data_IF_233502551117
#
_entry.id   IF_233502551117
#
_cell.length_a   1.000
_cell.length_b   1.000
_cell.length_c   1.000
_cell.angle_alpha   90.00
_cell.angle_beta   90.00
_cell.angle_gamma   90.00
#
_symmetry.space_group_name_H-M   'P 1'
#
loop_
_entity.id
_entity.type
_entity.pdbx_description
1 polymer ?
#
# COMPACT_ATOMS: atom_id res chain seq x y z
N UNK A 1 -27.29 43.00 -2.18
CA UNK A 1 -26.75 42.31 -2.72
C UNK A 1 -25.89 40.92 -2.35
N UNK A 2 -25.91 41.05 -0.80
CA UNK A 2 -26.07 39.82 -0.09
C UNK A 2 -26.82 38.34 -0.59
N UNK A 3 -28.49 38.44 -0.88
CA UNK A 3 -29.21 37.78 -1.28
C UNK A 3 -28.64 37.08 -2.22
N UNK A 4 -28.18 37.94 -3.63
CA UNK A 4 -27.74 36.99 -4.73
C UNK A 4 -26.02 36.54 -4.98
N UNK A 5 -25.73 36.63 -3.80
CA UNK A 5 -23.99 36.31 -3.58
C UNK A 5 -24.05 34.86 -2.90
N UNK A 6 -25.40 34.73 -2.02
CA UNK A 6 -25.73 32.94 -1.54
C UNK A 6 -26.63 32.62 -2.43
N UNK A 7 -27.65 33.03 -3.78
CA UNK A 7 -27.84 32.29 -4.72
C UNK A 7 -27.09 31.57 -5.68
N UNK A 8 -26.24 32.76 -6.07
CA UNK A 8 -24.73 32.28 -6.60
C UNK A 8 -23.93 31.24 -6.11
N UNK A 9 -24.01 31.50 -4.87
CA UNK A 9 -22.95 30.21 -4.73
C UNK A 9 -23.73 28.95 -3.90
N UNK A 10 -25.08 28.82 -3.70
CA UNK A 10 -25.79 27.87 -3.97
C UNK A 10 -26.18 26.93 -5.39
N UNK A 11 -26.10 28.16 -6.32
CA UNK A 11 -25.66 27.60 -7.62
C UNK A 11 -24.92 26.65 -8.04
N UNK A 12 -23.47 27.44 -7.30
CA UNK A 12 -22.16 26.49 -7.58
C UNK A 12 -22.18 25.60 -6.98
N UNK A 13 -22.97 25.22 -5.55
CA UNK A 13 -23.18 24.25 -4.99
C UNK A 13 -24.38 23.25 -5.98
N UNK A 14 -24.68 23.00 -6.96
CA UNK A 14 -25.53 22.66 -7.84
C UNK A 14 -24.80 21.89 -8.95
N UNK A 15 -23.30 22.41 -9.09
CA UNK A 15 -22.48 20.95 -9.47
C UNK A 15 -22.48 19.75 -8.94
N UNK A 16 -23.35 18.95 -8.57
CA UNK A 16 -23.35 17.73 -8.51
C UNK A 16 -22.68 17.22 -9.56
N UNK A 17 -22.10 16.08 -8.84
CA UNK A 17 -20.99 15.14 -9.89
C UNK A 17 -21.57 14.48 -10.88
N UNK A 18 -21.68 14.36 -11.96
CA UNK A 18 -22.90 13.73 -13.40
C UNK A 18 -21.90 12.40 -13.22
N UNK A 19 -20.90 11.93 -12.59
CA UNK A 19 -20.11 10.76 -12.57
C UNK A 19 -20.73 9.86 -11.12
N UNK A 20 -20.38 8.91 -11.28
CA UNK A 20 -20.60 7.58 -10.16
C UNK A 20 -19.08 7.53 -9.95
N UNK A 21 -18.77 6.58 -9.06
CA UNK A 21 -17.53 6.02 -8.83
C UNK A 21 -17.82 4.26 -8.94
N UNK A 22 -16.84 3.48 -9.66
CA UNK A 22 -16.46 1.92 -8.85
C UNK A 22 -15.47 1.75 -8.30
N UNK A 23 -15.18 0.97 -8.10
CA UNK A 23 -13.56 0.65 -7.49
C UNK A 23 -13.48 -1.21 -7.81
N UNK A 24 -11.98 -1.00 -8.24
CA UNK A 24 -11.50 -2.36 -8.92
C UNK A 24 -10.24 -2.65 -7.70
N UNK A 25 -10.18 -4.42 -7.98
CA UNK A 25 -9.30 -4.45 -7.20
C UNK A 25 -7.93 -5.23 -7.91
N UNK A 26 -7.05 -4.34 -7.82
CA UNK A 26 -5.33 -4.71 -8.95
C UNK A 26 -4.80 -5.25 -7.56
N UNK A 27 -3.20 -5.28 -8.41
CA UNK A 27 -2.17 -5.11 -7.84
C UNK A 27 -1.51 -4.81 -8.55
N UNK A 28 -0.40 -3.87 -7.10
CA UNK A 28 0.76 -2.64 -7.52
C UNK A 28 1.98 -3.58 -7.81
N UNK A 29 3.01 -3.56 -8.75
CA UNK A 29 4.27 -4.45 -8.76
C UNK A 29 5.19 -3.94 -7.51
N UNK A 30 6.03 -4.96 -7.09
CA UNK A 30 7.15 -4.84 -6.15
C UNK A 30 7.74 -3.81 -7.13
N UNK A 31 8.62 -2.80 -6.30
CA UNK A 31 9.64 -2.14 -6.38
C UNK A 31 10.91 -2.34 -6.96
N UNK A 32 11.31 -3.59 -6.10
CA UNK A 32 12.45 -4.50 -7.34
C UNK A 32 11.92 -6.23 -7.61
N UNK A 33 12.39 -6.27 -8.53
CA UNK A 33 12.20 -7.94 -8.31
C UNK A 33 12.92 -8.67 -8.27
N UNK A 34 12.32 -9.79 -7.61
CA UNK A 34 12.91 -11.01 -6.86
C UNK A 34 12.57 -12.24 -7.55
N UNK A 35 14.16 -13.09 -8.06
CA UNK A 35 14.02 -14.32 -8.33
C UNK A 35 13.21 -14.82 -8.37
N UNK A 36 12.50 -15.47 -9.53
CA UNK A 36 11.45 -16.48 -10.14
C UNK A 36 11.58 -17.93 -9.00
N UNK A 37 12.76 -17.91 -8.89
CA UNK A 37 12.86 -19.42 -7.92
C UNK A 37 12.69 -19.38 -6.91
N UNK A 38 12.50 -17.90 -6.05
CA UNK A 38 12.32 -18.10 -4.65
C UNK A 38 10.88 -17.96 -4.38
N UNK A 39 10.71 -18.88 -3.95
CA UNK A 39 8.54 -18.53 -3.89
C UNK A 39 8.80 -18.48 -2.10
N UNK A 40 9.81 -18.86 -1.44
CA UNK A 40 9.14 -18.89 0.54
C UNK A 40 10.67 -18.16 0.75
N UNK A 41 10.28 -17.33 1.99
CA UNK A 41 10.98 -16.71 2.76
C UNK A 41 11.25 -17.02 4.46
N UNK A 42 12.40 -17.42 4.85
CA UNK A 42 12.56 -17.23 6.20
C UNK A 42 12.70 -15.97 7.00
N UNK A 43 12.01 -15.44 7.64
CA UNK A 43 11.61 -14.37 8.60
C UNK A 43 13.17 -14.84 9.91
N UNK A 44 14.09 -13.78 9.85
CA UNK A 44 15.24 -14.35 10.93
C UNK A 44 15.55 -12.76 11.58
N UNK A 45 15.35 -12.75 13.48
CA UNK A 45 15.97 -11.01 14.16
C UNK A 45 17.19 -11.55 14.08
N UNK A 46 17.82 -11.28 13.70
CA UNK A 46 19.50 -10.94 13.97
C UNK A 46 20.50 -9.78 14.75
N UNK A 47 19.15 -9.45 15.67
CA UNK A 47 19.06 -7.70 16.40
C UNK A 47 19.81 -8.38 17.53
N UNK A 48 20.57 -9.37 18.42
CA UNK A 48 20.99 -9.36 19.95
C UNK A 48 22.28 -9.31 19.48
N UNK A 49 22.47 -8.46 20.56
CA UNK A 49 24.17 -8.16 21.09
C UNK A 49 25.46 -9.43 21.04
N UNK A 50 26.37 -8.80 20.90
CA UNK A 50 27.36 -9.58 21.31
C UNK A 50 27.89 -9.62 22.70
N UNK A 51 28.20 -10.77 23.21
CA UNK A 51 28.76 -10.53 25.10
C UNK A 51 29.77 -9.46 24.93
N UNK A 52 30.86 -9.44 24.32
CA UNK A 52 31.41 -8.08 24.60
C UNK A 52 30.91 -7.39 24.19
N UNK A 53 29.70 -6.85 23.66
CA UNK A 53 29.19 -5.50 23.90
C UNK A 53 28.30 -5.23 24.54
N UNK A 54 27.92 -6.08 25.64
CA UNK A 54 27.15 -5.71 26.58
C UNK A 54 28.14 -4.95 28.36
N UNK A 55 29.00 -5.56 28.00
CA UNK A 55 30.23 -4.98 29.46
C UNK A 55 30.84 -3.16 29.20
N UNK A 56 30.50 -2.66 27.86
CA UNK A 56 31.28 -1.87 27.57
C UNK A 56 30.09 -0.50 27.35
N UNK A 57 28.97 -0.12 28.14
CA UNK A 57 27.66 0.37 27.78
C UNK A 57 26.41 0.33 29.35
N UNK A 58 26.76 1.25 30.10
CA UNK A 58 26.39 1.02 31.66
C UNK A 58 25.01 1.88 31.64
N UNK A 59 24.74 2.79 30.19
CA UNK A 59 24.01 3.84 30.28
C UNK A 59 22.26 3.68 29.10
N UNK A 60 22.89 2.98 28.18
CA UNK A 60 21.37 2.45 26.96
C UNK A 60 21.35 1.35 27.17
N UNK A 61 21.73 0.22 27.89
CA UNK A 61 21.50 -1.29 27.93
C UNK A 61 20.90 -1.26 29.12
N UNK A 62 19.72 -0.66 29.21
CA UNK A 62 18.97 -1.37 31.05
C UNK A 62 17.66 -2.02 31.10
N UNK A 63 18.25 -2.66 30.12
CA UNK A 63 16.72 -4.29 30.05
C UNK A 63 16.16 -4.10 29.59
N UNK A 64 15.07 -3.15 29.72
CA UNK A 64 14.35 -2.76 29.07
C UNK A 64 13.98 -2.41 27.62
N UNK A 65 15.18 -1.28 27.05
CA UNK A 65 15.47 -1.45 25.76
C UNK A 65 15.28 -2.78 25.13
N UNK A 66 16.04 -3.28 25.13
CA UNK A 66 16.53 -4.64 24.89
C UNK A 66 15.16 -5.76 24.43
N UNK A 67 14.70 -5.47 25.44
CA UNK A 67 12.86 -6.37 25.29
C UNK A 67 11.95 -5.40 24.71
N UNK A 68 11.88 -4.44 24.40
CA UNK A 68 11.23 -3.37 23.76
C UNK A 68 11.70 -3.65 22.43
N UNK A 69 12.79 -3.33 21.65
CA UNK A 69 13.60 -3.67 20.44
C UNK A 69 13.05 -5.06 19.95
N UNK A 70 13.17 -5.74 20.88
CA UNK A 70 12.98 -7.31 20.41
C UNK A 70 11.49 -7.47 20.06
N UNK A 71 10.63 -6.62 21.02
CA UNK A 71 8.82 -6.80 20.45
C UNK A 71 9.09 -5.76 19.29
N UNK A 72 9.62 -4.78 19.10
CA UNK A 72 9.85 -3.91 17.81
C UNK A 72 9.68 -4.83 16.61
N UNK A 73 11.16 -5.71 16.71
CA UNK A 73 11.58 -6.82 15.55
C UNK A 73 10.01 -7.56 15.36
N UNK A 74 9.90 -7.88 16.59
CA UNK A 74 8.31 -9.15 16.17
C UNK A 74 7.10 -8.66 15.58
N UNK A 75 6.99 -7.29 16.12
CA UNK A 75 6.27 -6.30 15.48
C UNK A 75 6.19 -6.11 13.66
N UNK A 76 6.95 -5.80 13.75
CA UNK A 76 7.51 -5.56 12.33
C UNK A 76 7.82 -6.91 11.15
N UNK A 77 8.11 -8.06 12.08
CA UNK A 77 7.85 -9.40 10.92
C UNK A 77 6.52 -9.76 11.39
N UNK A 78 5.39 -9.09 12.10
CA UNK A 78 4.26 -9.99 11.94
C UNK A 78 3.27 -9.34 10.88
N UNK A 79 3.69 -7.58 10.55
CA UNK A 79 3.52 -6.68 9.72
C UNK A 79 3.81 -7.12 8.57
N UNK A 80 4.77 -7.59 8.16
CA UNK A 80 6.17 -7.96 6.72
C UNK A 80 5.29 -9.55 6.46
N UNK A 81 5.38 -10.61 7.13
CA UNK A 81 4.14 -12.04 7.07
C UNK A 81 3.13 -11.42 6.51
N UNK A 82 2.41 -10.34 7.75
CA UNK A 82 0.71 -10.24 6.73
C UNK A 82 0.29 -9.53 5.54
N UNK A 83 1.90 -8.89 5.41
CA UNK A 83 1.24 -7.91 4.12
C UNK A 83 1.96 -9.10 2.94
N UNK A 84 3.10 -9.85 3.22
CA UNK A 84 3.69 -10.78 2.44
C UNK A 84 2.73 -11.73 1.71
N UNK A 85 2.00 -12.23 3.03
CA UNK A 85 0.68 -12.91 2.46
C UNK A 85 -0.65 -12.67 2.18
N UNK A 86 -0.80 -11.24 2.08
CA UNK A 86 -1.59 -10.71 0.98
C UNK A 86 -1.72 -10.61 -0.77
N UNK A 87 0.09 -10.84 -0.61
CA UNK A 87 0.57 -10.91 -1.82
C UNK A 87 0.32 -12.27 -2.02
N UNK A 88 0.19 -13.07 -3.39
CA UNK A 88 0.03 -14.00 -4.08
C UNK A 88 2.03 -14.97 -4.17
N UNK A 89 2.61 -13.86 -4.12
CA UNK A 89 4.16 -14.09 -4.34
C UNK A 89 5.24 -14.73 -3.47
N UNK A 90 4.70 -14.75 -2.64
CA UNK A 90 5.57 -15.68 -1.28
C UNK A 90 4.88 -16.68 0.23
N UNK A 91 5.57 -17.62 0.58
CA UNK A 91 5.35 -18.24 1.31
C UNK A 91 5.64 -17.68 2.63
N UNK A 92 5.82 -17.02 3.61
CA UNK A 92 6.54 -16.73 4.57
C UNK A 92 6.77 -17.47 5.73
N UNK A 93 8.24 -18.10 6.43
CA UNK A 93 8.13 -18.32 7.48
C UNK A 93 8.47 -17.36 8.84
N UNK A 94 8.18 -17.46 9.59
CA UNK A 94 8.78 -16.80 11.10
C UNK A 94 9.66 -17.69 11.57
N UNK A 95 11.36 -17.12 11.90
CA UNK A 95 11.74 -18.07 12.63
C UNK A 95 12.11 -18.40 14.41
N UNK A 96 12.04 -18.89 14.77
CA UNK A 96 12.57 -19.23 16.23
C UNK A 96 13.12 -18.52 16.67
N UNK A 97 14.66 -18.65 15.89
CA UNK A 97 16.02 -18.23 16.56
C UNK A 97 16.18 -16.70 16.76
N UNK A 98 16.84 -16.54 17.20
CA UNK A 98 17.22 -15.30 17.40
C UNK A 98 18.74 -14.87 17.64
N UNK A 99 19.30 -14.78 16.21
CA UNK A 99 21.07 -14.46 16.30
C UNK A 99 21.74 -13.21 16.73
N UNK A 100 22.94 -14.01 17.21
CA UNK A 100 23.60 -12.49 17.15
C UNK A 100 24.47 -11.85 15.97
N UNK A 101 24.43 -10.32 16.20
CA UNK A 101 25.05 -9.60 14.62
C UNK A 101 25.08 -8.53 15.31
N UNK A 102 24.10 -7.72 15.84
CA UNK A 102 24.19 -6.16 16.17
C UNK A 102 25.39 -5.73 16.98
N UNK A 103 25.69 -4.90 16.11
CA UNK A 103 26.87 -4.28 16.76
C UNK A 103 26.78 -2.53 17.88
N UNK A 104 27.55 -2.39 18.51
CA UNK A 104 27.58 -0.84 19.19
C UNK A 104 27.08 0.17 18.35
N UNK A 105 27.92 0.23 17.31
CA UNK A 105 28.18 1.46 16.01
C UNK A 105 27.01 1.44 15.17
N UNK A 106 25.69 0.72 15.27
CA UNK A 106 24.47 0.93 14.59
C UNK A 106 24.90 0.32 13.05
N UNK A 107 25.99 0.11 12.76
CA UNK A 107 26.25 -0.54 11.61
C UNK A 107 25.82 -1.56 10.78
N UNK A 108 25.87 -1.64 9.73
CA UNK A 108 25.68 -3.28 9.34
C UNK A 108 27.01 -4.41 9.95
N UNK A 109 26.42 -5.34 10.18
CA UNK A 109 27.64 -6.16 10.49
C UNK A 109 27.62 -7.04 9.37
N UNK A 110 28.87 -7.60 9.57
CA UNK A 110 29.49 -9.20 8.11
C UNK A 110 28.13 -9.08 7.83
N UNK A 111 27.94 -9.90 6.76
CA UNK A 111 26.89 -10.98 6.15
C UNK A 111 27.29 -12.00 6.87
N UNK A 112 26.04 -13.16 6.61
CA UNK A 112 25.85 -13.92 7.59
C UNK A 112 26.80 -15.08 6.19
N UNK A 113 27.55 -16.16 6.67
CA UNK A 113 28.39 -16.71 6.09
C UNK A 113 27.23 -18.13 4.84
N UNK A 114 28.04 -18.08 3.84
CA UNK A 114 26.75 -18.70 3.49
C UNK A 114 26.44 -19.99 3.50
N UNK A 115 27.22 -21.06 4.35
CA UNK A 115 26.67 -22.53 5.20
C UNK A 115 26.11 -21.85 6.55
N UNK A 116 25.94 -20.68 6.69
CA UNK A 116 24.97 -20.29 7.72
C UNK A 116 23.43 -19.87 7.11
N UNK A 117 23.29 -19.65 5.87
CA UNK A 117 21.99 -19.14 5.17
C UNK A 117 22.08 -20.63 4.69
N UNK A 118 22.39 -21.28 3.79
CA UNK A 118 22.39 -22.94 3.53
C UNK A 118 21.74 -23.39 4.73
N UNK A 119 22.20 -23.45 5.84
CA UNK A 119 21.38 -24.42 7.41
C UNK A 119 19.93 -23.47 7.78
N UNK A 120 20.23 -22.49 7.59
CA UNK A 120 18.49 -21.68 7.92
C UNK A 120 17.49 -22.15 6.74
N UNK A 121 17.90 -21.53 5.65
CA UNK A 121 16.99 -21.99 4.79
C UNK A 121 16.25 -23.40 4.33
N UNK A 122 17.27 -24.58 4.46
CA UNK A 122 17.28 -25.85 4.81
C UNK A 122 16.25 -25.98 6.36
N UNK A 123 16.50 -25.67 7.19
CA UNK A 123 15.65 -25.76 8.17
C UNK A 123 14.36 -25.51 8.25
N UNK A 124 14.30 -24.40 7.70
CA UNK A 124 13.13 -23.75 7.52
C UNK A 124 12.28 -23.93 5.96
N UNK A 125 13.14 -24.88 5.18
CA UNK A 125 12.36 -25.14 4.12
C UNK A 125 11.92 -24.69 3.35
N UNK A 126 12.69 -23.42 3.19
CA UNK A 126 12.42 -21.79 2.37
C UNK A 126 13.64 -21.34 1.09
N UNK A 127 13.48 -20.79 0.48
CA UNK A 127 14.41 -20.41 -0.86
C UNK A 127 15.21 -19.31 -0.36
N UNK A 128 14.65 -18.26 0.43
CA UNK A 128 15.54 -17.01 0.95
C UNK A 128 15.62 -16.67 2.12
N UNK A 129 16.31 -15.97 2.94
CA UNK A 129 16.44 -15.53 4.30
C UNK A 129 15.77 -13.60 3.88
N UNK A 130 15.81 -13.11 5.19
CA UNK A 130 14.91 -12.12 5.15
C UNK A 130 15.48 -12.02 6.69
N UNK A 131 16.42 -11.01 6.90
CA UNK A 131 17.16 -11.16 8.18
C UNK A 131 16.97 -9.42 8.48
N UNK A 132 16.86 -9.26 9.98
CA UNK A 132 16.57 -7.62 10.55
C UNK A 132 18.05 -7.49 11.20
N UNK A 133 18.66 -7.02 10.69
CA UNK A 133 20.30 -6.87 10.79
C UNK A 133 20.86 -5.96 12.27
N UNK A 134 20.05 -4.84 12.32
CA UNK A 134 19.63 -3.96 12.67
C UNK A 134 18.45 -3.36 13.43
N UNK A 135 18.42 -3.10 15.20
CA UNK A 135 17.29 -2.45 15.45
C UNK A 135 17.14 -1.36 16.61
N UNK A 136 17.29 -0.47 16.50
CA UNK A 136 17.65 0.88 16.99
C UNK A 136 16.14 1.79 17.60
N UNK A 137 15.79 1.65 18.53
CA UNK A 137 14.73 3.04 18.81
C UNK A 137 14.76 3.87 20.04
N UNK A 138 14.44 4.86 19.57
CA UNK A 138 14.55 6.16 20.49
C UNK A 138 13.31 6.70 20.53
N UNK A 139 13.00 7.41 21.63
CA UNK A 139 11.50 8.02 21.78
C UNK A 139 12.04 9.48 22.93
N UNK A 140 12.04 10.53 22.69
CA UNK A 140 12.06 11.71 23.04
C UNK A 140 10.91 12.49 23.37
N UNK A 141 10.56 12.34 25.20
CA UNK A 141 9.33 13.30 25.12
C UNK A 141 9.68 14.57 25.73
N UNK A 142 9.30 15.88 25.34
CA UNK A 142 9.85 17.11 25.41
C UNK A 142 8.19 17.52 26.13
N UNK A 143 7.91 18.86 26.90
CA UNK A 143 6.87 19.37 27.30
C UNK A 143 6.69 20.76 27.35
N UNK A 144 5.45 21.34 27.44
CA UNK A 144 5.49 22.87 28.27
C UNK A 144 4.06 23.29 27.77
N UNK A 145 3.93 24.91 27.80
CA UNK A 145 2.36 25.48 28.19
C UNK A 145 2.82 26.48 27.20
N UNK A 146 1.14 26.80 26.49
CA UNK A 146 0.82 27.55 25.56
C UNK A 146 -0.59 28.35 26.32
N UNK A 147 -0.55 29.14 25.35
CA UNK A 147 -2.26 30.39 25.92
C UNK A 147 -2.74 29.53 24.87
N UNK A 148 -3.90 29.47 24.84
CA UNK A 148 -4.96 29.39 23.74
C UNK A 148 -6.66 29.71 24.37
N UNK A 149 -7.60 30.12 23.12
CA UNK A 149 -8.91 30.19 23.83
C UNK A 149 -9.70 29.53 23.66
N UNK A 150 -11.09 29.73 24.35
CA UNK A 150 -11.85 28.53 23.89
C UNK A 150 -13.39 29.35 24.17
N UNK A 151 -14.63 28.98 23.34
CA UNK A 151 -15.63 29.51 23.64
C UNK A 151 -16.21 28.87 24.74
N UNK A 152 -16.84 29.72 25.68
CA UNK A 152 -17.94 29.64 27.13
C UNK A 152 -18.91 30.28 27.00
N UNK A 153 -19.81 30.01 27.95
CA UNK A 153 -21.03 30.54 27.58
C UNK A 153 -20.80 31.65 29.18
N UNK A 154 -21.33 32.57 28.83
CA UNK A 154 -21.08 33.68 30.31
C UNK A 154 -22.99 33.12 31.04
N UNK A 155 -23.03 34.01 32.08
CA UNK A 155 -24.27 33.67 32.86
C UNK A 155 -25.73 34.11 32.54
N UNK A 156 -25.13 34.80 31.57
CA UNK A 156 -26.66 35.40 30.57
C UNK A 156 -26.93 34.89 28.98
N UNK A 157 -25.68 33.71 28.92
CA UNK A 157 -26.25 32.74 27.67
C UNK A 157 -25.01 33.57 26.30
N UNK A 158 -24.28 34.53 26.31
CA UNK A 158 -23.95 34.94 25.02
C UNK A 158 -22.22 33.88 25.21
N UNK A 159 -21.71 33.40 23.97
CA UNK A 159 -20.89 33.24 23.53
C UNK A 159 -19.37 33.77 23.73
N UNK A 160 -18.51 34.24 25.34
CA UNK A 160 -17.55 34.57 25.24
C UNK A 160 -16.03 33.65 25.48
N UNK A 161 -15.19 34.48 24.53
CA UNK A 161 -14.03 33.78 24.40
C UNK A 161 -13.15 34.05 25.76
N UNK A 162 -12.87 32.88 26.26
CA UNK A 162 -11.76 32.67 27.56
C UNK A 162 -10.60 32.20 26.87
N UNK A 163 -9.28 33.31 27.56
CA UNK A 163 -8.26 32.45 27.42
C UNK A 163 -7.76 31.37 28.49
N UNK A 164 -7.42 30.87 28.29
CA UNK A 164 -6.61 29.28 29.09
C UNK A 164 -5.50 28.84 28.75
N UNK A 165 -4.58 28.16 30.11
CA UNK A 165 -3.25 27.85 29.80
C UNK A 165 -3.69 26.06 29.35
N UNK A 166 -2.98 26.32 27.93
CA UNK A 166 -3.35 24.77 27.70
C UNK A 166 -1.53 23.87 28.17
N UNK A 167 -1.04 22.71 28.94
CA UNK A 167 -0.20 21.92 28.84
C UNK A 167 -0.34 21.04 27.81
N UNK A 168 1.13 21.14 27.12
CA UNK A 168 1.24 19.88 25.97
C UNK A 168 2.22 19.17 26.44
N UNK A 169 2.39 17.69 26.28
CA UNK A 169 3.98 17.20 25.89
C UNK A 169 3.63 16.43 24.39
N UNK A 170 4.81 16.60 23.98
CA UNK A 170 5.54 16.14 22.74
C UNK A 170 6.59 14.70 22.72
N UNK A 171 5.74 13.59 22.40
CA UNK A 171 6.60 12.70 22.13
C UNK A 171 7.22 12.19 20.40
N UNK A 172 8.52 12.42 20.18
CA UNK A 172 9.28 11.86 19.00
C UNK A 172 9.88 11.14 19.11
N UNK A 173 9.39 10.06 18.27
CA UNK A 173 9.71 8.62 17.81
C UNK A 173 11.22 8.53 16.48
N UNK A 174 12.33 7.86 16.92
CA UNK A 174 12.49 7.11 15.84
C UNK A 174 12.99 5.36 15.96
N UNK A 175 12.97 4.82 14.68
CA UNK A 175 13.68 3.44 14.48
C UNK A 175 14.26 3.85 13.59
N UNK A 176 15.45 2.91 13.71
CA UNK A 176 16.71 2.74 12.58
C UNK A 176 17.07 1.00 11.80
N UNK A 177 16.00 0.56 11.22
CA UNK A 177 16.15 -0.40 10.66
C UNK A 177 16.89 -1.27 9.71
N UNK A 178 17.77 -1.87 10.01
CA UNK A 178 18.61 -2.47 8.95
C UNK A 178 17.98 -4.05 8.44
N UNK A 179 18.17 -4.16 6.91
CA UNK A 179 16.84 -5.03 6.21
C UNK A 179 18.05 -5.86 5.70
N UNK A 180 18.29 -7.02 5.31
CA UNK A 180 19.56 -7.81 4.20
C UNK A 180 18.32 -9.21 3.80
N UNK A 181 18.56 -9.03 2.76
CA UNK A 181 17.69 -10.03 1.91
C UNK A 181 18.90 -11.11 1.28
N UNK A 182 18.97 -12.30 1.51
CA UNK A 182 19.86 -13.42 0.93
C UNK A 182 18.88 -14.33 -0.30
N UNK A 183 19.55 -14.37 -1.13
CA UNK A 183 19.07 -15.77 -2.06
C UNK A 183 20.19 -16.63 -1.20
N UNK A 184 19.87 -18.20 -1.12
CA UNK A 184 20.79 -19.35 -0.59
C UNK A 184 21.13 -19.84 -1.94
N UNK A 185 20.85 -20.09 -2.58
CA UNK A 185 21.28 -20.80 -4.39
C UNK A 185 21.89 -20.31 -5.13
N UNK A 186 21.39 -18.56 -4.79
CA UNK A 186 22.71 -17.94 -6.20
C UNK A 186 23.96 -17.38 -5.60
N UNK A 187 23.92 -17.66 -3.83
CA UNK A 187 24.98 -16.71 -3.09
C UNK A 187 25.12 -15.07 -3.16
N UNK A 188 23.88 -14.95 -3.53
CA UNK A 188 24.09 -13.11 -3.40
C UNK A 188 23.13 -12.41 -2.60
N UNK A 189 23.33 -11.28 -2.33
CA UNK A 189 22.44 -10.63 -1.38
C UNK A 189 21.77 -9.79 -2.50
N UNK A 190 20.26 -9.97 -2.41
CA UNK A 190 19.37 -9.22 -4.05
C UNK A 190 19.40 -7.49 -2.95
N UNK A 191 18.73 -7.81 -1.59
CA UNK A 191 18.63 -6.33 -1.24
C UNK A 191 19.59 -6.20 -0.23
N UNK A 192 19.98 -4.38 0.48
CA UNK A 192 20.62 -4.45 2.06
C UNK A 192 20.16 -3.11 2.19
N UNK A 193 19.28 -2.49 2.98
CA UNK A 193 19.22 -0.94 3.26
C UNK A 193 18.93 -0.78 4.84
N UNK A 194 18.96 0.47 5.38
CA UNK A 194 18.98 1.12 6.04
C UNK A 194 17.47 1.87 6.15
N UNK A 195 16.22 1.72 6.96
CA UNK A 195 14.84 2.30 6.73
C UNK A 195 15.19 3.44 8.36
N UNK A 196 15.02 4.46 8.05
CA UNK A 196 14.92 5.70 9.24
C UNK A 196 13.43 5.85 9.11
N UNK A 197 12.88 5.51 10.35
CA UNK A 197 10.76 5.71 10.68
C UNK A 197 11.14 7.04 11.61
N UNK A 198 10.42 8.04 11.50
CA UNK A 198 10.17 8.40 12.45
C UNK A 198 8.36 9.61 12.82
N UNK A 199 8.13 9.50 13.97
CA UNK A 199 7.16 10.43 14.26
C UNK A 199 6.95 11.35 15.16
N UNK A 200 6.32 12.76 15.28
CA UNK A 200 5.89 13.09 16.99
C UNK A 200 4.26 12.96 16.71
N UNK A 201 4.04 12.76 17.96
CA UNK A 201 2.95 12.75 18.49
C UNK A 201 3.06 13.58 19.36
N UNK A 202 1.64 14.18 19.60
CA UNK A 202 1.39 15.49 20.94
C UNK A 202 -0.14 14.92 21.40
N UNK A 203 -0.01 15.86 22.78
CA UNK A 203 -1.29 15.53 23.61
C UNK A 203 -1.25 16.33 24.08
N UNK A 204 -2.07 17.35 24.70
CA UNK A 204 -2.47 18.76 25.46
C UNK A 204 -4.40 18.43 26.40
N UNK A 205 -3.71 19.27 27.31
CA UNK A 205 -4.83 19.14 28.42
C UNK A 205 -4.82 20.01 29.64
N UNK A 206 -5.40 19.65 30.55
CA UNK A 206 -5.23 21.37 31.27
C UNK A 206 -4.36 20.86 32.19
N UNK A 207 -3.47 19.78 32.32
CA UNK A 207 -2.43 19.59 33.11
C UNK A 207 -1.47 19.18 32.63
N UNK A 208 -0.21 19.46 33.54
CA UNK A 208 0.90 18.86 32.32
C UNK A 208 1.10 16.72 32.89
N UNK A 209 0.54 16.66 33.82
CA UNK A 209 0.60 15.42 34.07
C UNK A 209 -0.72 14.58 33.86
N UNK A 210 -1.43 14.98 33.44
CA UNK A 210 -2.79 14.55 32.01
C UNK A 210 -2.41 14.32 30.61
N UNK A 211 -1.66 15.46 30.56
CA UNK A 211 -1.17 15.58 28.64
C UNK A 211 0.04 14.64 28.72
N UNK A 212 1.00 13.86 29.88
CA UNK A 212 1.75 13.21 29.68
C UNK A 212 1.03 12.04 29.54
N UNK A 213 0.48 11.43 30.46
CA UNK A 213 -0.47 10.11 30.11
C UNK A 213 -1.32 9.94 29.29
N UNK A 214 -1.54 11.27 28.29
CA UNK A 214 -2.37 11.30 27.24
C UNK A 214 -1.66 10.63 25.88
N UNK A 215 0.03 10.79 26.32
CA UNK A 215 1.05 11.16 25.00
C UNK A 215 0.93 10.03 25.07
N UNK A 216 1.88 9.04 24.07
CA UNK A 216 1.80 7.13 23.77
C UNK A 216 3.05 7.11 24.07
N UNK A 217 3.10 6.08 24.22
CA UNK A 217 4.26 5.44 25.22
C UNK A 217 5.16 5.07 24.32
N UNK A 218 6.43 4.75 24.59
CA UNK A 218 7.71 4.75 23.78
C UNK A 218 7.03 2.94 23.21
N UNK A 219 6.90 1.96 23.79
CA UNK A 219 6.65 0.70 23.36
C UNK A 219 5.42 0.80 22.15
N UNK A 220 4.56 1.69 22.17
CA UNK A 220 3.50 1.86 21.27
C UNK A 220 4.23 2.49 20.10
N UNK A 221 5.29 3.83 20.24
CA UNK A 221 5.82 4.56 19.34
C UNK A 221 6.63 3.37 18.47
N UNK A 222 7.40 2.43 19.02
CA UNK A 222 8.70 1.90 18.23
C UNK A 222 7.77 0.85 17.51
N UNK A 223 6.27 0.46 18.05
CA UNK A 223 5.88 -0.75 17.26
C UNK A 223 5.55 0.24 16.26
N UNK A 224 4.71 1.05 16.06
CA UNK A 224 4.06 1.83 15.10
C UNK A 224 5.14 2.29 13.83
N UNK A 225 6.08 2.40 13.84
CA UNK A 225 7.58 2.77 13.23
C UNK A 225 7.56 2.17 12.95
N UNK A 226 8.13 0.43 13.74
CA UNK A 226 8.67 -1.06 13.14
C UNK A 226 7.69 -1.83 12.18
N UNK A 227 6.35 -1.64 12.29
CA UNK A 227 4.74 -1.80 11.89
C UNK A 227 4.56 -0.92 10.14
N UNK A 228 5.25 0.60 10.01
CA UNK A 228 5.53 0.93 8.99
C UNK A 228 6.40 0.60 7.81
N UNK A 229 7.64 0.11 8.36
CA UNK A 229 8.82 -0.22 7.70
C UNK A 229 8.64 -1.77 7.17
N UNK A 230 7.72 -2.54 8.16
CA UNK A 230 7.71 -4.10 7.98
C UNK A 230 7.15 -3.72 6.60
N UNK A 231 5.43 -2.79 6.55
CA UNK A 231 4.99 -3.00 5.26
C UNK A 231 5.42 -2.13 3.78
N UNK A 232 6.39 -1.45 4.36
CA UNK A 232 6.87 -0.69 3.40
C UNK A 232 7.91 -1.93 2.49
N UNK A 233 8.70 -2.22 3.65
CA UNK A 233 9.70 -3.65 3.12
C UNK A 233 8.68 -4.41 2.08
N UNK A 234 7.41 -4.99 2.61
CA UNK A 234 6.93 -5.79 1.94
C UNK A 234 6.41 -5.93 0.50
N UNK A 235 6.20 -3.91 0.15
CA UNK A 235 5.94 -3.61 -0.88
C UNK A 235 6.92 -3.35 -1.64
N UNK A 236 8.05 -3.22 -1.15
CA UNK A 236 9.76 -3.04 -2.24
C UNK A 236 9.47 -4.84 -2.87
N UNK A 237 9.49 -6.18 -1.99
CA UNK A 237 9.84 -7.04 -2.81
C UNK A 237 8.78 -7.92 -3.30
N UNK A 238 7.36 -7.75 -3.04
CA UNK A 238 5.99 -8.76 -3.40
C UNK A 238 5.35 -7.55 -4.30
N UNK A 239 4.64 -7.63 -5.15
CA UNK A 239 3.62 -6.72 -5.22
C UNK A 239 2.03 -7.37 -4.21
N UNK A 240 1.68 -5.84 -4.38
CA UNK A 240 0.88 -5.58 -3.29
C UNK A 240 -0.49 -5.28 -3.62
N UNK A 241 -1.86 -5.98 -2.78
CA UNK A 241 -3.54 -5.53 -3.27
C UNK A 241 -3.71 -4.63 -3.18
N UNK A 242 -4.19 -3.33 -4.12
CA UNK A 242 -4.46 -2.20 -4.07
C UNK A 242 -5.94 -2.05 -4.86
N UNK A 243 -6.59 -1.10 -4.25
CA UNK A 243 -7.77 -0.75 -4.79
C UNK A 243 -8.04 0.31 -5.48
N UNK A 244 -8.22 0.31 -6.26
CA UNK A 244 -8.54 1.90 -6.90
C UNK A 244 -9.95 2.68 -7.72
N UNK A 245 -10.30 3.61 -7.78
CA UNK A 245 -11.35 4.28 -8.28
C UNK A 245 -11.19 4.35 -9.62
N UNK A 246 -12.17 3.91 -10.32
CA UNK A 246 -12.75 4.82 -11.58
C UNK A 246 -14.23 5.36 -11.11
N UNK A 247 -14.31 6.71 -12.16
CA UNK A 247 -15.40 7.38 -12.80
C UNK A 247 -16.33 6.71 -13.28
N UNK A 248 -16.81 6.96 -13.65
CA UNK A 248 -18.13 6.43 -15.26
C UNK A 248 -19.23 7.24 -15.24
N UNK A 249 -19.65 8.22 -16.06
CA UNK A 249 -21.01 8.82 -16.74
C UNK A 249 -22.53 8.17 -16.05
N UNK A 250 -23.21 8.62 -14.75
CA UNK A 250 -24.48 7.91 -14.77
C UNK A 250 -25.50 9.11 -15.00
N UNK A 251 -25.07 10.24 -15.56
CA UNK A 251 -26.07 11.42 -15.75
C UNK A 251 -25.82 11.81 -17.03
N UNK A 252 -26.69 12.00 -18.32
CA UNK A 252 -27.50 13.18 -18.14
C UNK A 252 -29.18 12.89 -18.47
N UNK A 253 -29.93 13.63 -17.72
CA UNK A 253 -31.71 13.58 -17.54
C UNK A 253 -32.26 13.10 -18.76
N UNK A 254 -31.29 13.10 -19.67
CA UNK A 254 -32.20 13.15 -21.64
C UNK A 254 -31.96 11.69 -22.42
N UNK A 255 -30.55 11.40 -21.52
CA UNK A 255 -30.52 9.64 -22.54
C UNK A 255 -30.86 8.39 -21.45
N UNK A 256 -31.65 7.78 -22.21
CA UNK A 256 -31.97 6.59 -21.80
C UNK A 256 -30.89 5.09 -21.82
N UNK A 257 -30.27 5.09 -22.63
CA UNK A 257 -28.98 4.48 -22.87
C UNK A 257 -27.73 4.33 -21.75
N UNK A 258 -27.23 5.58 -21.86
CA UNK A 258 -26.64 6.33 -20.65
C UNK A 258 -26.66 5.63 -19.25
N UNK A 259 -28.52 6.06 -18.53
CA UNK A 259 -28.90 6.11 -17.31
C UNK A 259 -29.03 4.06 -17.91
N UNK A 260 -29.07 3.35 -18.48
CA UNK A 260 -29.51 1.79 -18.05
C UNK A 260 -28.71 1.74 -18.17
N UNK A 261 -27.38 1.52 -19.04
CA UNK A 261 -26.31 1.03 -18.96
C UNK A 261 -25.46 1.34 -17.39
N UNK A 262 -25.53 2.50 -16.80
CA UNK A 262 -25.13 2.94 -15.37
C UNK A 262 -26.31 2.36 -14.18
N UNK A 263 -27.03 2.01 -14.36
CA UNK A 263 -27.70 1.16 -13.61
C UNK A 263 -27.45 -0.37 -13.40
N UNK A 264 -26.96 -0.91 -15.02
CA UNK A 264 -26.28 -2.64 -14.88
C UNK A 264 -25.34 -2.20 -14.36
N UNK A 265 -23.96 -1.40 -14.38
CA UNK A 265 -22.99 -1.27 -14.43
C UNK A 265 -22.93 -1.17 -12.44
N UNK A 266 -23.93 -0.61 -11.63
CA UNK A 266 -24.52 -0.40 -10.13
C UNK A 266 -24.32 -1.76 -9.76
N UNK A 267 -24.99 -2.64 -10.41
CA UNK A 267 -25.12 -4.03 -10.15
C UNK A 267 -24.41 -4.97 -10.97
N UNK A 268 -23.21 -4.61 -11.21
CA UNK A 268 -22.02 -5.40 -11.58
C UNK A 268 -22.45 -6.29 -12.78
N UNK A 269 -23.52 -5.93 -13.52
CA UNK A 269 -23.80 -6.33 -14.90
C UNK A 269 -22.96 -5.55 -16.15
N UNK A 270 -22.09 -5.60 -16.43
CA UNK A 270 -20.63 -4.80 -16.87
C UNK A 270 -20.67 -5.08 -18.34
N UNK A 271 -21.30 -6.14 -19.03
CA UNK A 271 -21.27 -6.71 -20.38
C UNK A 271 -22.71 -6.34 -21.18
N UNK A 272 -24.01 -6.09 -19.89
CA UNK A 272 -24.82 -5.51 -19.87
C UNK A 272 -25.00 -3.74 -20.53
N UNK A 273 -24.22 -3.39 -19.28
CA UNK A 273 -23.96 -1.46 -20.12
C UNK A 273 -23.04 -1.96 -20.81
N UNK A 274 -22.33 -2.03 -21.07
CA UNK A 274 -21.30 -2.04 -21.97
C UNK A 274 -22.33 -2.63 -23.76
N UNK A 275 -23.26 -3.23 -23.52
CA UNK A 275 -23.81 -3.27 -25.27
C UNK A 275 -25.21 -1.79 -25.08
N UNK A 276 -25.99 -1.82 -23.63
CA UNK A 276 -26.39 -0.62 -23.39
C UNK A 276 -26.09 0.17 -23.91
N UNK A 277 -24.76 0.82 -23.88
CA UNK A 277 -23.89 2.29 -24.13
C UNK A 277 -23.83 2.30 -25.66
N UNK A 278 -23.35 0.78 -26.06
CA UNK A 278 -22.56 1.04 -27.75
C UNK A 278 -23.93 1.12 -28.61
N UNK A 279 -25.25 0.26 -27.67
CA UNK A 279 -26.80 0.77 -28.46
C UNK A 279 -26.47 2.70 -27.96
N UNK A 280 -26.63 3.04 -27.29
CA UNK A 280 -27.28 4.55 -26.82
C UNK A 280 -25.92 5.20 -28.39
N UNK A 281 -24.94 5.03 -28.26
CA UNK A 281 -24.27 5.21 -29.19
C UNK A 281 -24.20 5.46 -31.16
N UNK A 282 -24.90 4.17 -31.12
CA UNK A 282 -25.63 4.01 -32.54
C UNK A 282 -27.11 4.63 -32.98
N UNK A 283 -27.31 5.85 -31.77
CA UNK A 283 -28.54 6.25 -31.60
C UNK A 283 -28.28 8.03 -31.37
N UNK A 284 -27.05 8.18 -30.76
CA UNK A 284 -27.09 10.01 -30.44
C UNK A 284 -26.43 10.60 -31.82
N UNK A 285 -26.61 11.73 -32.03
CA UNK A 285 -26.03 12.79 -33.06
C UNK A 285 -25.46 13.47 -32.17
N UNK A 286 -25.49 13.76 -30.74
CA UNK A 286 -25.10 14.64 -29.51
C UNK A 286 -23.56 13.82 -29.02
N UNK A 287 -22.54 14.59 -29.71
CA UNK A 287 -20.98 14.19 -29.70
C UNK A 287 -20.64 14.14 -28.18
N UNK A 288 -21.48 15.33 -27.50
CA UNK A 288 -20.73 15.11 -25.85
C UNK A 288 -21.28 13.68 -25.41
N UNK A 289 -22.93 13.59 -25.89
CA UNK A 289 -23.46 12.05 -25.02
C UNK A 289 -22.50 11.08 -25.78
N UNK A 290 -22.16 11.06 -26.77
CA UNK A 290 -21.38 9.96 -27.04
C UNK A 290 -19.90 9.61 -26.73
N UNK A 291 -19.42 10.71 -26.44
CA UNK A 291 -18.02 11.08 -25.45
C UNK A 291 -18.60 10.29 -24.63
N UNK A 292 -19.03 10.34 -23.75
CA UNK A 292 -19.64 9.91 -22.35
C UNK A 292 -20.26 8.47 -22.58
N UNK A 293 -20.46 8.03 -23.52
CA UNK A 293 -20.88 6.85 -23.84
C UNK A 293 -19.40 5.88 -24.05
N UNK A 294 -18.84 6.00 -24.82
CA UNK A 294 -17.48 5.38 -25.45
C UNK A 294 -16.53 5.66 -24.10
N UNK A 295 -16.68 6.80 -23.13
CA UNK A 295 -15.67 6.80 -21.70
C UNK A 295 -16.30 5.02 -21.33
N UNK A 296 -17.59 5.31 -20.72
CA UNK A 296 -18.27 4.35 -20.29
C UNK A 296 -17.73 2.90 -21.01
N UNK A 297 -17.75 2.90 -21.87
CA UNK A 297 -17.42 1.50 -22.06
C UNK A 297 -16.08 1.01 -22.56
N UNK A 298 -15.07 1.61 -22.11
CA UNK A 298 -13.86 1.94 -22.28
C UNK A 298 -13.60 1.38 -20.24
N UNK A 299 -13.94 1.70 -19.36
CA UNK A 299 -14.48 1.31 -18.32
C UNK A 299 -15.08 0.22 -18.10
N UNK A 300 -16.48 -0.14 -18.85
CA UNK A 300 -16.71 -1.60 -19.20
C UNK A 300 -15.36 -2.70 -19.23
N UNK A 301 -14.72 -2.33 -20.56
CA UNK A 301 -13.82 -3.51 -20.65
C UNK A 301 -12.81 -3.37 -19.73
N UNK A 302 -12.22 -2.22 -18.73
CA UNK A 302 -11.11 -2.63 -18.07
C UNK A 302 -11.73 -3.01 -16.86
N UNK A 303 -12.93 -2.65 -16.15
CA UNK A 303 -13.56 -4.04 -15.28
C UNK A 303 -13.70 -5.56 -15.72
N UNK A 304 -13.79 -6.18 -17.21
CA UNK A 304 -13.67 -7.10 -17.77
C UNK A 304 -12.87 -7.54 -17.66
N UNK A 305 -11.37 -7.04 -17.48
CA UNK A 305 -10.31 -7.51 -17.99
C UNK A 305 -9.52 -7.15 -19.19
N UNK A 306 -10.46 -6.70 -20.25
CA UNK A 306 -9.57 -6.17 -21.71
C UNK A 306 -9.19 -5.12 -21.52
N UNK A 307 -8.04 -5.00 -21.30
CA UNK A 307 -7.41 -3.23 -21.02
C UNK A 307 -6.54 -2.95 -22.67
N UNK A 308 -6.36 -3.67 -23.90
CA UNK A 308 -6.85 -3.56 -24.98
C UNK A 308 -7.88 -2.62 -25.48
N UNK A 309 -8.79 -3.21 -25.65
CA UNK A 309 -10.24 -2.67 -25.63
C UNK A 309 -10.57 -1.51 -24.83
N UNK A 310 -10.58 -1.57 -23.68
CA UNK A 310 -10.61 -0.40 -22.43
C UNK A 310 -9.80 1.00 -23.62
N UNK A 311 -8.77 0.65 -23.76
CA UNK A 311 -7.47 1.70 -24.09
C UNK A 311 -8.21 2.38 -25.35
N UNK A 312 -8.73 1.56 -26.17
CA UNK A 312 -8.94 1.81 -27.64
C UNK A 312 -10.22 2.71 -27.69
N UNK A 313 -11.31 2.08 -26.70
CA UNK A 313 -12.60 2.48 -26.54
C UNK A 313 -12.13 4.29 -25.51
N UNK A 314 -11.35 4.10 -24.51
CA UNK A 314 -10.44 5.77 -24.02
C UNK A 314 -10.37 6.74 -25.23
N UNK A 315 -9.49 6.10 -25.87
CA UNK A 315 -8.90 6.92 -27.39
C UNK A 315 -10.15 7.55 -28.02
N UNK A 316 -11.06 6.48 -28.50
CA UNK A 316 -12.48 7.46 -29.55
C UNK A 316 -13.25 8.27 -28.54
N UNK A 317 -13.31 7.60 -27.06
CA UNK A 317 -14.25 8.77 -26.68
C UNK A 317 -13.22 10.42 -26.62
N UNK A 318 -11.64 10.42 -26.95
CA UNK A 318 -11.44 11.76 -26.95
C UNK A 318 -11.28 12.38 -28.25
N UNK A 319 -11.29 10.96 -28.96
CA UNK A 319 -10.49 11.68 -31.08
C UNK A 319 -12.20 11.65 -31.36
N UNK A 320 -12.74 10.86 -31.31
CA UNK A 320 -14.31 10.92 -32.20
C UNK A 320 -15.16 12.12 -31.77
N UNK A 321 -15.02 11.85 -30.72
CA UNK A 321 -16.34 12.44 -29.58
C UNK A 321 -15.51 13.78 -28.68
N UNK A 322 -14.58 14.30 -28.88
CA UNK A 322 -13.79 15.33 -28.18
C UNK A 322 -13.76 15.41 -26.43
N UNK A 323 -14.33 14.28 -25.85
CA UNK A 323 -14.14 14.27 -24.17
C UNK A 323 -12.71 13.93 -23.92
N UNK A 324 -12.40 15.24 -23.32
CA UNK A 324 -10.78 15.53 -22.97
C UNK A 324 -10.69 14.11 -21.79
N UNK A 325 -11.90 13.54 -20.85
CA UNK A 325 -11.40 13.00 -19.97
C UNK A 325 -11.05 11.19 -20.42
N UNK A 326 -11.50 11.24 -21.66
CA UNK A 326 -11.26 10.04 -22.56
C UNK A 326 -9.72 10.42 -22.44
N UNK A 327 -9.23 11.00 -23.11
CA UNK A 327 -7.49 11.10 -23.34
C UNK A 327 -6.09 10.52 -21.93
N UNK A 328 -6.95 11.11 -20.88
CA UNK A 328 -6.51 10.99 -19.40
C UNK A 328 -6.40 9.85 -18.92
N UNK A 329 -7.64 9.07 -19.44
CA UNK A 329 -7.84 7.78 -19.16
C UNK A 329 -7.72 6.61 -20.55
N UNK A 330 -7.33 7.21 -21.42
CA UNK A 330 -6.15 6.28 -22.40
C UNK A 330 -5.22 6.09 -22.01
N UNK A 331 -4.68 7.50 -21.58
CA UNK A 331 -3.20 7.06 -20.30
C UNK A 331 -2.71 6.58 -19.82
N UNK A 332 -3.61 6.85 -18.24
CA UNK A 332 -3.87 5.79 -17.25
C UNK A 332 -3.85 4.52 -17.70
N UNK A 333 -4.68 3.63 -18.72
CA UNK A 333 -4.57 2.31 -19.05
C UNK A 333 -3.38 2.18 -19.96
N UNK A 334 -2.72 2.89 -20.69
CA UNK A 334 -1.77 2.10 -20.87
C UNK A 334 -0.33 2.27 -20.26
N UNK A 335 -0.67 2.57 -19.09
CA UNK A 335 0.03 2.60 -17.73
C UNK A 335 -0.23 1.34 -17.28
N UNK A 336 -1.15 1.14 -16.70
CA UNK A 336 -1.79 -0.21 -16.20
C UNK A 336 -1.68 -0.82 -17.32
N UNK A 337 -1.42 -1.12 -18.56
CA UNK A 337 -1.04 -2.52 -19.76
C UNK A 337 0.55 -2.66 -19.11
N UNK A 338 1.11 -1.67 -19.14
CA UNK A 338 2.43 -2.05 -18.47
C UNK A 338 2.91 -2.53 -17.67
N UNK A 339 2.33 -1.79 -16.19
CA UNK A 339 1.87 -2.66 -14.78
C UNK A 339 1.62 -4.33 -14.89
N UNK A 340 1.00 -4.64 -15.69
CA UNK A 340 0.46 -6.08 -15.60
C UNK A 340 1.14 -6.60 -16.04
N UNK A 341 1.93 -6.07 -17.39
CA UNK A 341 3.02 -6.95 -17.49
C UNK A 341 4.12 -7.11 -17.02
N UNK A 342 4.88 -5.91 -16.09
CA UNK A 342 5.68 -6.34 -14.37
C UNK A 342 4.92 -7.23 -13.81
N UNK A 343 3.84 -7.59 -13.33
CA UNK A 343 3.39 -8.53 -12.87
C UNK A 343 3.35 -9.67 -13.21
N UNK A 344 3.21 -9.70 -14.16
CA UNK A 344 2.99 -11.67 -15.19
C UNK A 344 4.44 -11.68 -15.20
N UNK A 345 5.51 -11.07 -15.09
CA UNK A 345 7.15 -10.84 -15.00
C UNK A 345 7.32 -11.79 -13.63
N UNK A 346 6.86 -10.93 -12.27
CA UNK A 346 7.26 -10.85 -11.00
C UNK A 346 6.66 -11.81 -10.69
N UNK A 347 5.34 -12.32 -11.20
CA UNK A 347 4.50 -13.48 -10.57
C UNK A 347 4.63 -14.98 -11.29
N UNK A 348 5.35 -14.67 -12.41
CA UNK A 348 6.12 -15.67 -12.83
C UNK A 348 6.04 -17.15 -12.24
N UNK A 349 6.25 -18.25 -12.03
CA UNK A 349 6.30 -19.68 -11.37
C UNK A 349 7.71 -19.78 -12.15
N UNK A 350 8.38 -20.55 -11.46
CA UNK A 350 9.80 -21.33 -12.27
C UNK A 350 9.68 -22.05 -13.42
N UNK A 351 10.06 -22.19 -14.29
CA UNK A 351 9.52 -23.52 -15.20
C UNK A 351 10.47 -24.53 -14.95
N UNK A 352 9.39 -26.02 -14.42
CA UNK A 352 10.03 -26.70 -13.88
C UNK A 352 11.09 -27.25 -14.81
N UNK A 353 12.38 -27.36 -14.58
CA UNK A 353 13.66 -27.59 -14.86
C UNK A 353 13.61 -28.59 -16.07
N UNK A 354 13.43 -28.52 -17.48
CA UNK A 354 13.28 -29.22 -18.30
C UNK A 354 14.63 -30.23 -19.30
N UNK A 355 14.95 -30.67 -18.17
CA UNK A 355 16.00 -32.20 -18.22
C UNK A 355 15.40 -33.32 -18.68
N UNK A 356 14.70 -33.14 -19.42
CA UNK A 356 13.93 -34.24 -20.79
C UNK A 356 14.11 -33.05 -22.14
N UNK A 357 14.75 -33.40 -23.15
CA UNK A 357 14.66 -33.45 -24.17
C UNK A 357 13.17 -33.07 -25.28
N UNK A 358 13.19 -32.18 -26.11
CA UNK A 358 11.80 -31.98 -26.54
C UNK A 358 10.90 -33.08 -27.50
N UNK A 359 10.69 -33.93 -27.16
CA UNK A 359 9.81 -34.91 -28.42
C UNK A 359 8.87 -33.51 -28.93
N UNK A 360 8.90 -33.47 -30.23
CA UNK A 360 8.32 -32.85 -31.09
C UNK A 360 6.40 -32.69 -30.91
N UNK A 361 6.33 -31.46 -31.17
CA UNK A 361 4.85 -31.63 -31.14
C UNK A 361 3.90 -30.17 -30.84
N UNK A 362 4.18 -29.23 -31.82
CA UNK A 362 3.31 -27.90 -31.52
C UNK A 362 1.92 -27.99 -31.18
N UNK A 363 1.61 -26.89 -30.17
CA UNK A 363 0.55 -26.65 -29.82
C UNK A 363 0.96 -25.20 -29.42
N UNK A 364 -0.09 -24.13 -29.63
CA UNK A 364 0.29 -22.51 -29.29
C UNK A 364 -1.03 -22.87 -27.62
N UNK A 365 0.06 -23.19 -26.57
CA UNK A 365 -0.88 -23.17 -24.78
C UNK A 365 -1.13 -21.81 -24.88
N UNK A 366 -2.58 -21.28 -24.83
CA UNK A 366 -3.00 -20.11 -24.75
C UNK A 366 -2.47 -19.78 -23.20
N UNK A 367 -1.94 -18.58 -23.16
CA UNK A 367 -1.81 -17.86 -21.60
C UNK A 367 -2.98 -18.71 -20.84
N UNK A 368 -2.50 -18.90 -19.53
CA UNK A 368 -3.72 -18.62 -18.52
C UNK A 368 -4.28 -17.47 -17.59
N UNK A 369 -4.94 -17.06 -18.47
CA UNK A 369 -6.20 -16.02 -17.98
C UNK A 369 -6.50 -16.03 -16.05
N UNK A 370 -5.46 -15.98 -15.46
CA UNK A 370 -6.04 -16.01 -14.15
C UNK A 370 -7.21 -15.05 -13.70
N UNK A 371 -8.35 -15.43 -13.91
CA UNK A 371 -9.65 -14.98 -13.83
C UNK A 371 -9.90 -14.79 -11.74
N UNK A 372 -9.40 -13.60 -11.50
CA UNK A 372 -9.98 -13.19 -10.38
C UNK A 372 -11.64 -13.09 -10.37
N UNK A 373 -11.38 -14.15 -9.64
CA UNK A 373 -13.63 -14.45 -9.43
C UNK A 373 -13.87 -13.34 -8.15
N UNK A 374 -14.55 -12.44 -9.09
CA UNK A 374 -15.39 -11.55 -8.12
C UNK A 374 -15.99 -12.48 -7.08
N UNK A 375 -16.20 -12.31 -5.66
CA UNK A 375 -16.97 -12.90 -5.00
C UNK A 375 -18.56 -12.26 -5.30
N UNK A 376 -19.28 -13.16 -5.56
CA UNK A 376 -20.95 -12.82 -5.07
C UNK A 376 -21.09 -12.70 -3.92
N UNK A 377 -21.97 -12.02 -3.33
CA UNK A 377 -22.37 -11.12 -2.15
C UNK A 377 -21.81 -10.28 -1.15
#
# INVERSE_FOLDING_TARGET
MKRHFLFYFLLALVLSSCMKSVSINTLRPADINIPNDIQSIALIDRTAYKKDAIGIIEGVLTGEGINEDRDGVMTMFNSLQNSLRASPRFDVVLASERLKGQNILGSFPEPLDWRQVDQLTRKYNTDALLVVEIFDSNFIVTNGKRKNTRKVKDKDGNEVEEEYTEFFAEGVGNNRIGIRLYDAKNRTIIDQDIYTSNKTWESSATSLKEALAQLVNKSQATKYLARSVGNTYASKIAPMPVRVSRSYYAKPKKNSYLRKGARQASVNQWEDAISSWKMGLRKTSDSKTAGRLAYNIALGYEIMGDLFKAHEWAGKSFVDYGNKKGRSYASLLNNRMITEEILDEQLRLPEKDSDQKPETGGEKQDKPTIKIKMKEN
#
